data_IF_534541740902
#
_entry.id   IF_534541740902
#
_cell.length_a   1.000
_cell.length_b   1.000
_cell.length_c   1.000
_cell.angle_alpha   90.00
_cell.angle_beta   90.00
_cell.angle_gamma   90.00
#
_symmetry.space_group_name_H-M   'P 1'
#
loop_
_entity.id
_entity.type
_entity.pdbx_description
1 polymer ?
#
# COMPACT_ATOMS: atom_id res chain seq x y z
N UNK A 1 5.68 -13.63 -18.58
CA UNK A 1 4.38 -12.95 -18.49
C UNK A 1 4.34 -11.41 -19.26
N UNK A 2 3.12 -10.88 -19.97
CA UNK A 2 3.16 -9.96 -20.45
C UNK A 2 1.97 -9.14 -19.81
N UNK A 3 2.19 -7.38 -19.85
CA UNK A 3 0.79 -7.21 -19.53
C UNK A 3 -0.83 -7.51 -19.76
N UNK A 4 -0.94 -8.01 -21.38
CA UNK A 4 -2.14 -8.43 -21.28
C UNK A 4 -2.23 -9.93 -21.06
N UNK A 5 -1.47 -10.53 -21.12
CA UNK A 5 -1.46 -12.10 -20.61
C UNK A 5 -1.83 -11.95 -19.33
N UNK A 6 -1.82 -11.14 -18.15
CA UNK A 6 -2.20 -11.16 -16.57
C UNK A 6 -3.62 -10.39 -16.95
N UNK A 7 -3.92 -9.51 -17.76
CA UNK A 7 -5.74 -9.39 -17.86
C UNK A 7 -6.43 -9.73 -18.31
N UNK A 8 -5.50 -10.66 -19.30
CA UNK A 8 -6.25 -11.47 -19.93
C UNK A 8 -6.94 -13.11 -19.29
N UNK A 9 -6.04 -13.05 -18.53
CA UNK A 9 -5.77 -14.13 -16.88
C UNK A 9 -7.34 -13.60 -15.76
N UNK A 10 -7.15 -12.34 -15.59
CA UNK A 10 -7.97 -11.82 -14.22
C UNK A 10 -9.21 -11.83 -14.72
N UNK A 11 -9.11 -11.41 -16.09
CA UNK A 11 -10.58 -11.09 -16.71
C UNK A 11 -11.06 -12.83 -16.98
N UNK A 12 -10.12 -13.72 -17.29
CA UNK A 12 -11.03 -15.38 -17.19
C UNK A 12 -11.67 -15.16 -15.99
N UNK A 13 -11.00 -15.34 -15.10
CA UNK A 13 -11.79 -15.43 -13.63
C UNK A 13 -12.54 -15.15 -13.03
N UNK A 14 -12.88 -13.96 -13.81
CA UNK A 14 -14.58 -12.81 -13.20
C UNK A 14 -15.23 -13.43 -14.81
N UNK A 15 -15.66 -14.55 -15.31
CA UNK A 15 -16.16 -14.53 -16.36
C UNK A 15 -17.91 -15.16 -16.07
N UNK A 16 -17.36 -15.90 -14.90
CA UNK A 16 -18.38 -16.79 -14.16
C UNK A 16 -19.31 -15.80 -13.21
N UNK A 17 -19.20 -14.41 -13.06
CA UNK A 17 -19.98 -13.56 -12.52
C UNK A 17 -20.71 -12.58 -13.41
N UNK A 18 -21.01 -13.17 -14.51
CA UNK A 18 -22.11 -12.35 -15.12
C UNK A 18 -21.89 -10.84 -15.14
N UNK A 19 -20.74 -10.05 -14.51
CA UNK A 19 -20.56 -9.00 -14.32
C UNK A 19 -20.60 -8.16 -15.87
N UNK A 20 -21.09 -6.97 -15.48
CA UNK A 20 -21.18 -6.03 -16.89
C UNK A 20 -19.43 -5.41 -17.55
N UNK A 21 -19.33 -5.26 -18.53
CA UNK A 21 -17.66 -4.82 -18.29
C UNK A 21 -16.91 -4.03 -18.10
N UNK A 22 -17.79 -2.72 -17.68
CA UNK A 22 -16.98 -1.82 -16.55
C UNK A 22 -16.74 -2.18 -15.37
N UNK A 23 -17.88 -3.16 -14.73
CA UNK A 23 -17.54 -3.64 -13.36
C UNK A 23 -16.32 -4.41 -13.24
N UNK A 24 -16.58 -5.55 -14.48
CA UNK A 24 -15.20 -6.50 -14.80
C UNK A 24 -13.85 -5.61 -14.58
N UNK A 25 -13.76 -5.00 -15.84
CA UNK A 25 -12.38 -4.24 -15.64
C UNK A 25 -12.28 -3.03 -13.90
N UNK A 26 -13.20 -2.47 -13.40
CA UNK A 26 -13.37 -2.54 -12.51
C UNK A 26 -12.42 -3.18 -11.38
N UNK A 27 -13.22 -4.53 -11.13
CA UNK A 27 -12.66 -5.29 -10.07
C UNK A 27 -11.11 -5.84 -10.59
N UNK A 28 -10.88 -5.97 -11.71
CA UNK A 28 -9.24 -6.66 -11.98
C UNK A 28 -8.47 -5.16 -11.54
N UNK A 29 -8.73 -3.91 -11.88
CA UNK A 29 -7.65 -2.74 -11.70
C UNK A 29 -8.13 -2.52 -10.22
N UNK A 30 -9.04 -2.63 -9.21
CA UNK A 30 -9.11 -2.62 -7.65
C UNK A 30 -7.64 -3.49 -7.02
N UNK A 31 -8.00 -4.59 -7.72
CA UNK A 31 -7.19 -5.85 -7.30
C UNK A 31 -5.66 -5.87 -7.60
N UNK A 32 -5.58 -5.83 -9.24
CA UNK A 32 -4.11 -5.43 -9.58
C UNK A 32 -3.41 -4.30 -9.02
N UNK A 33 -4.27 -3.01 -8.82
CA UNK A 33 -3.52 -1.85 -8.01
C UNK A 33 -2.81 -1.82 -6.61
N UNK A 34 -3.94 -2.79 -6.00
CA UNK A 34 -3.43 -2.74 -4.28
C UNK A 34 -1.87 -3.71 -4.42
N UNK A 35 -2.00 -4.83 -5.99
CA UNK A 35 -1.24 -5.88 -5.59
C UNK A 35 0.13 -5.21 -5.94
N UNK A 36 -0.05 -4.46 -6.81
CA UNK A 36 0.99 -3.64 -7.45
C UNK A 36 1.81 -2.51 -6.75
N UNK A 37 0.22 -1.82 -6.09
CA UNK A 37 0.51 -0.40 -5.52
C UNK A 37 1.74 -0.88 -4.08
N UNK A 38 1.20 -2.11 -3.38
CA UNK A 38 2.16 -2.77 -2.38
C UNK A 38 3.29 -3.07 -2.98
N UNK A 39 3.62 -3.53 -3.90
CA UNK A 39 5.38 -4.17 -4.01
C UNK A 39 5.74 -3.28 -4.49
N UNK A 40 5.42 -1.55 -5.48
CA UNK A 40 6.33 -1.09 -5.36
C UNK A 40 6.27 -0.41 -4.57
N UNK A 41 5.42 0.39 -3.35
CA UNK A 41 6.14 1.02 -2.29
C UNK A 41 6.73 0.03 -1.02
N UNK A 42 7.05 -1.23 -1.36
CA UNK A 42 7.70 -1.75 -0.23
C UNK A 42 9.14 -2.17 -1.35
N UNK A 43 9.52 -2.00 -2.81
CA UNK A 43 10.38 -1.96 -3.32
C UNK A 43 10.87 -0.24 -3.04
N UNK A 44 9.68 0.80 -3.38
CA UNK A 44 11.14 2.08 -3.28
C UNK A 44 11.32 2.10 -1.80
N UNK A 45 10.90 1.53 -0.71
CA UNK A 45 11.51 1.68 0.53
C UNK A 45 12.70 1.29 0.82
N UNK A 46 13.01 -0.26 0.46
CA UNK A 46 14.10 -1.11 0.16
C UNK A 46 14.80 -0.32 -0.64
N UNK A 47 14.66 0.62 -2.14
CA UNK A 47 15.44 1.21 -2.41
C UNK A 47 15.89 2.51 -1.53
N UNK A 48 15.29 3.35 -1.14
CA UNK A 48 15.06 4.23 -0.46
C UNK A 48 16.37 4.04 0.88
N UNK A 49 16.25 2.96 1.32
CA UNK A 49 17.19 1.84 3.20
C UNK A 49 18.29 1.63 2.34
N UNK A 50 18.54 1.78 1.22
CA UNK A 50 19.32 1.12 0.96
C UNK A 50 20.64 2.52 0.15
N UNK A 51 19.79 3.08 -0.90
CA UNK A 51 20.66 4.43 -1.09
C UNK A 51 21.35 5.09 -0.13
N UNK A 52 20.13 5.51 1.17
CA UNK A 52 20.73 6.54 2.12
C UNK A 52 21.70 5.23 3.17
N UNK A 53 22.14 3.95 2.99
CA UNK A 53 22.56 3.39 4.28
C UNK A 53 22.33 3.26 5.46
N UNK A 54 20.70 3.21 5.25
CA UNK A 54 19.85 2.77 6.59
C UNK A 54 19.40 1.34 6.72
N UNK A 55 20.82 0.68 6.86
CA UNK A 55 20.30 -1.06 7.59
C UNK A 55 19.24 -1.63 8.43
N UNK A 56 18.86 -0.39 9.59
CA UNK A 56 18.20 -0.95 10.12
C UNK A 56 16.91 0.17 10.57
N UNK A 57 16.19 0.05 11.34
CA UNK A 57 14.65 1.10 11.91
C UNK A 57 15.72 2.31 12.92
N UNK A 58 16.83 1.91 13.64
CA UNK A 58 17.57 2.90 14.30
C UNK A 58 17.73 3.79 13.06
N UNK A 59 18.31 3.68 12.11
CA UNK A 59 19.33 3.91 10.97
C UNK A 59 18.38 5.46 10.56
N UNK A 60 17.34 4.67 10.05
CA UNK A 60 16.07 5.24 9.15
C UNK A 60 15.33 6.48 10.40
N UNK A 61 15.61 6.38 11.77
CA UNK A 61 14.95 7.11 12.89
C UNK A 61 15.64 8.18 13.35
N UNK A 62 17.05 7.89 13.01
CA UNK A 62 18.24 9.00 13.24
C UNK A 62 18.41 10.08 11.66
N UNK A 63 18.06 9.25 10.79
CA UNK A 63 18.02 10.24 9.94
C UNK A 63 16.69 10.97 9.32
N UNK A 64 15.63 10.74 9.55
CA UNK A 64 14.50 11.21 9.53
C UNK A 64 14.16 12.36 10.82
N UNK A 65 14.51 12.00 11.92
CA UNK A 65 13.86 13.10 13.10
C UNK A 65 14.00 14.43 12.74
N UNK A 66 15.20 14.98 12.19
CA UNK A 66 15.45 16.38 12.01
C UNK A 66 14.35 16.88 10.96
N UNK A 67 13.29 16.26 10.28
CA UNK A 67 12.94 16.41 9.29
C UNK A 67 11.33 16.40 9.87
N UNK A 68 10.87 15.44 10.92
CA UNK A 68 9.68 15.66 11.19
C UNK A 68 9.78 16.38 12.39
N UNK A 69 10.75 16.83 12.85
CA UNK A 69 11.22 17.84 14.11
C UNK A 69 10.59 19.34 13.51
N UNK A 70 10.83 19.39 11.94
CA UNK A 70 10.63 20.58 11.24
C UNK A 70 9.09 20.82 11.09
N UNK A 71 8.50 19.71 10.59
CA UNK A 71 7.21 19.40 10.02
C UNK A 71 6.37 19.64 11.48
N UNK A 72 6.82 19.01 12.82
CA UNK A 72 5.80 19.41 13.98
C UNK A 72 5.87 20.89 14.24
N UNK A 73 6.95 21.45 13.81
CA UNK A 73 7.51 22.83 14.47
C UNK A 73 6.51 23.73 13.64
N UNK A 74 6.21 23.48 12.36
CA UNK A 74 6.29 24.14 11.18
C UNK A 74 4.00 24.33 11.27
N UNK A 75 3.57 23.60 12.43
CA UNK A 75 1.96 23.20 12.78
C UNK A 75 1.43 23.17 11.80
N UNK A 76 1.66 22.99 10.63
CA UNK A 76 0.57 22.57 9.46
C UNK A 76 -0.05 21.35 9.24
N UNK A 77 0.54 20.41 9.71
CA UNK A 77 -0.08 18.71 9.89
C UNK A 77 -0.12 18.21 11.35
N UNK A 78 -1.08 18.63 11.66
CA UNK A 78 -1.45 18.53 13.34
C UNK A 78 -1.63 17.05 13.27
N UNK A 79 -2.35 16.20 12.17
CA UNK A 79 -2.93 15.02 12.95
C UNK A 79 -1.68 13.89 12.44
N UNK A 80 -0.31 14.36 11.20
CA UNK A 80 0.73 13.86 10.99
C UNK A 80 1.62 13.91 12.23
N UNK A 81 1.60 15.08 12.78
CA UNK A 81 2.52 15.49 13.69
C UNK A 81 2.24 14.65 15.35
N UNK A 82 0.32 14.47 15.33
CA UNK A 82 0.84 13.71 16.43
C UNK A 82 0.65 12.14 16.22
N UNK A 83 0.48 11.04 15.10
CA UNK A 83 1.08 10.36 14.71
C UNK A 83 2.06 9.85 14.36
N UNK A 84 3.16 11.21 13.96
CA UNK A 84 4.90 10.79 14.20
C UNK A 84 5.22 10.87 15.44
N UNK A 85 4.31 11.86 16.66
CA UNK A 85 4.64 11.39 17.76
C UNK A 85 4.58 10.50 18.85
N UNK A 86 3.80 9.88 18.18
CA UNK A 86 2.93 8.65 18.77
C UNK A 86 3.64 7.47 19.14
N UNK A 87 4.29 6.72 20.21
CA UNK A 87 5.22 5.93 20.37
C UNK A 87 4.85 4.27 20.10
N UNK A 88 3.91 3.97 19.51
CA UNK A 88 3.49 2.77 18.91
C UNK A 88 3.41 3.12 17.18
N UNK A 89 3.93 4.07 16.79
CA UNK A 89 3.67 4.06 15.23
C UNK A 89 4.74 3.45 14.50
N UNK A 90 5.78 2.75 15.04
CA UNK A 90 6.42 1.82 14.39
C UNK A 90 6.10 0.41 14.93
N UNK A 91 4.77 -0.01 15.77
CA UNK A 91 4.48 -0.88 15.87
C UNK A 91 4.05 -2.05 14.71
N UNK A 92 4.47 -3.30 14.66
CA UNK A 92 3.97 -4.24 13.88
C UNK A 92 2.55 -4.12 13.25
N UNK A 93 2.10 -3.74 11.88
CA UNK A 93 0.80 -3.43 11.50
C UNK A 93 -0.01 -4.77 11.72
N UNK A 94 -1.59 -5.08 12.31
CA UNK A 94 -2.22 -5.79 12.71
C UNK A 94 -2.63 -6.50 10.88
N UNK A 95 -2.75 -6.04 10.25
CA UNK A 95 -3.05 -5.95 8.46
C UNK A 95 -1.70 -6.57 8.11
N UNK A 96 -2.20 -8.08 7.36
CA UNK A 96 -1.02 -8.30 6.34
C UNK A 96 -1.61 -8.20 5.10
N UNK A 97 -0.67 -8.20 4.03
CA UNK A 97 -1.11 -8.17 2.45
C UNK A 97 -2.19 -8.38 2.51
N UNK A 98 -2.63 -9.85 2.58
CA UNK A 98 -3.86 -11.46 2.51
C UNK A 98 -4.47 -10.48 3.51
N UNK A 99 -4.58 -9.75 4.66
CA UNK A 99 -5.88 -9.93 5.28
C UNK A 99 -6.41 -8.19 4.21
N UNK A 100 -5.63 -7.08 4.02
CA UNK A 100 -6.02 -6.34 3.30
C UNK A 100 -6.62 -6.61 2.20
N UNK A 101 -5.95 -7.56 1.07
CA UNK A 101 -6.43 -8.18 0.00
C UNK A 101 -8.12 -8.62 0.32
N UNK A 102 -8.23 -9.66 1.07
CA UNK A 102 -9.29 -9.88 2.09
C UNK A 102 -10.60 -8.94 1.59
N UNK A 103 -9.93 -8.07 2.53
CA UNK A 103 -11.04 -7.35 3.34
C UNK A 103 -11.35 -6.27 1.42
N UNK A 104 -10.46 -6.26 0.62
CA UNK A 104 -10.67 -5.35 -0.63
C UNK A 104 -11.71 -6.42 -1.34
N UNK A 105 -11.31 -8.00 -1.57
CA UNK A 105 -11.91 -9.04 -2.17
C UNK A 105 -13.74 -8.93 -1.35
N UNK A 106 -13.58 -8.96 -0.16
CA UNK A 106 -14.93 -9.21 0.51
C UNK A 106 -15.90 -7.51 0.15
N UNK A 107 -15.08 -6.88 0.01
CA UNK A 107 -15.76 -5.10 -0.30
C UNK A 107 -16.58 -5.15 -1.56
N UNK A 108 -15.81 -6.04 -3.23
CA UNK A 108 -15.73 -5.98 -4.38
C UNK A 108 -17.01 -7.13 -4.37
N UNK A 109 -16.94 -8.26 -3.60
CA UNK A 109 -18.13 -8.95 -3.81
C UNK A 109 -19.85 -8.68 -2.84
N UNK A 110 -19.68 -7.43 -2.09
CA UNK A 110 -20.71 -6.79 -1.39
C UNK A 110 -21.18 -5.89 -2.23
N UNK A 111 -20.61 -5.25 -3.08
CA UNK A 111 -21.06 -4.20 -3.98
C UNK A 111 -21.73 -4.19 -5.22
N UNK A 112 -21.17 -6.05 -5.56
CA UNK A 112 -21.76 -6.58 -7.36
C UNK A 112 -22.70 -6.90 -6.86
#
# INVERSE_FOLDING_TARGET
>A
MGALAMYEAALTELDPLGLGAAARMGFVNAVLGHVLGSGLALLEERSMRASGGMATDADLDRVVAPYLARIAAAGAHPHFSAWAAHPGRDDAPPQTFETVLDWLLDGLASTS
#
